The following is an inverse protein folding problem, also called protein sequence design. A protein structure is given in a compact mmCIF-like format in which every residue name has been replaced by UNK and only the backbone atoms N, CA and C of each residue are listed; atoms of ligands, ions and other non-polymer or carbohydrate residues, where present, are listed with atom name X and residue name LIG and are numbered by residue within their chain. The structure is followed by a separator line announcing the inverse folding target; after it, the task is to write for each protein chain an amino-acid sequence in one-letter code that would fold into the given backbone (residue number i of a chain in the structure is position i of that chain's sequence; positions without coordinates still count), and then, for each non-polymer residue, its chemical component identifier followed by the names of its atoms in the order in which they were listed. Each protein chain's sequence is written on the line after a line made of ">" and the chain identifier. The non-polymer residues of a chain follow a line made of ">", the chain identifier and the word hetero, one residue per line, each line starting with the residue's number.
data_IF_927997020697
#
_entry.id   IF_927997020697
#
_cell.length_a   1.000
_cell.length_b   1.000
_cell.length_c   1.000
_cell.angle_alpha   90.00
_cell.angle_beta   90.00
_cell.angle_gamma   90.00
#
_symmetry.space_group_name_H-M   'P 1'
#
loop_
_entity.id
_entity.type
_entity.pdbx_description
1 polymer ?
#
# COMPACT_ATOMS: atom_id res chain seq x y z
N UNK A 1 -83.15 -29.88 4.28
CA UNK A 1 -82.08 -29.15 4.04
C UNK A 1 -80.97 -28.66 4.78
N UNK A 2 -79.79 -29.29 4.87
CA UNK A 2 -78.25 -28.83 6.05
C UNK A 2 -77.32 -28.43 4.61
N UNK A 3 -76.71 -28.04 4.94
CA UNK A 3 -75.12 -28.06 4.19
C UNK A 3 -74.41 -27.11 5.11
N UNK A 4 -73.40 -27.74 5.33
CA UNK A 4 -72.37 -27.48 6.05
C UNK A 4 -71.56 -27.10 5.24
N UNK A 5 -70.77 -26.12 4.93
CA UNK A 5 -69.72 -25.53 4.57
C UNK A 5 -68.29 -25.96 5.31
N UNK A 6 -67.71 -26.72 4.13
CA UNK A 6 -66.32 -26.92 4.72
C UNK A 6 -65.62 -25.57 4.28
N UNK A 7 -64.95 -25.06 5.17
CA UNK A 7 -63.49 -23.85 4.36
C UNK A 7 -62.31 -24.76 4.63
N UNK A 8 -61.67 -25.19 3.29
CA UNK A 8 -60.45 -26.09 2.95
C UNK A 8 -59.34 -24.58 3.20
N UNK A 9 -58.64 -24.40 3.92
CA UNK A 9 -57.18 -23.62 3.88
C UNK A 9 -56.12 -24.31 3.58
N UNK A 10 -55.95 -23.59 2.00
CA UNK A 10 -54.46 -24.16 0.86
C UNK A 10 -53.75 -22.95 2.23
N UNK A 11 -52.47 -23.27 2.83
CA UNK A 11 -51.01 -22.71 3.32
C UNK A 11 -50.34 -23.27 1.63
N UNK A 12 -50.07 -22.16 1.26
CA UNK A 12 -49.14 -22.04 0.14
C UNK A 12 -47.48 -21.96 1.05
N UNK A 13 -46.92 -22.90 0.78
CA UNK A 13 -45.35 -22.63 1.33
C UNK A 13 -44.38 -21.89 0.66
N UNK A 14 -43.76 -20.59 0.48
CA UNK A 14 -43.64 -20.44 -0.13
C UNK A 14 -41.73 -20.52 0.52
N UNK A 15 -40.92 -21.01 -0.11
CA UNK A 15 -39.37 -21.43 0.11
C UNK A 15 -38.93 -20.07 -0.52
N UNK A 16 -38.33 -19.51 0.54
CA UNK A 16 -37.19 -18.27 0.78
C UNK A 16 -35.66 -19.10 0.42
N UNK A 17 -35.57 -19.17 -1.07
CA UNK A 17 -34.09 -19.43 -1.43
C UNK A 17 -33.24 -18.46 -0.84
N UNK A 18 -32.45 -18.23 0.46
CA UNK A 18 -31.08 -17.49 0.84
C UNK A 18 -30.42 -17.97 -0.70
N UNK A 19 -30.16 -17.25 -1.28
CA UNK A 19 -28.88 -17.84 -2.36
C UNK A 19 -27.42 -16.92 -1.59
N UNK A 20 -26.90 -18.19 -1.59
CA UNK A 20 -25.54 -17.76 -0.44
C UNK A 20 -24.61 -17.12 -1.41
N UNK A 21 -24.41 -15.73 -1.66
CA UNK A 21 -23.36 -15.03 -2.79
C UNK A 21 -21.82 -16.32 -2.62
N UNK A 22 -21.63 -16.88 -3.41
CA UNK A 22 -20.43 -17.83 -3.72
C UNK A 22 -19.47 -16.39 -4.08
N UNK A 23 -18.24 -16.37 -2.54
CA UNK A 23 -17.21 -15.83 -2.89
C UNK A 23 -16.47 -16.52 -3.74
N UNK A 24 -16.25 -15.87 -4.97
CA UNK A 24 -15.46 -16.84 -6.09
C UNK A 24 -14.08 -16.27 -5.35
N UNK A 25 -12.96 -17.06 -5.58
CA UNK A 25 -11.27 -17.25 -5.55
C UNK A 25 -11.75 -15.84 -7.17
N UNK A 26 -10.73 -14.56 -6.23
CA UNK A 26 -10.06 -13.48 -7.80
C UNK A 26 -8.86 -13.97 -7.55
N UNK A 27 -8.87 -13.97 -9.36
CA UNK A 27 -7.62 -13.90 -9.74
C UNK A 27 -7.32 -12.61 -10.32
N UNK A 28 -5.98 -11.51 -9.65
CA UNK A 28 -6.14 -10.55 -10.23
C UNK A 28 -5.00 -10.12 -11.09
N UNK A 29 -5.10 -9.79 -12.04
CA UNK A 29 -4.03 -9.03 -12.81
C UNK A 29 -3.26 -7.48 -12.45
N UNK A 30 -2.51 -6.74 -11.51
CA UNK A 30 -2.39 -6.11 -10.54
C UNK A 30 -0.95 -5.55 -11.22
N UNK A 31 -1.12 -4.35 -11.97
CA UNK A 31 -0.01 -3.43 -12.53
C UNK A 31 -0.04 -2.04 -11.55
N UNK A 32 1.35 -2.03 -10.78
CA UNK A 32 1.63 -0.10 -10.25
C UNK A 32 2.81 0.06 -11.32
N UNK A 33 2.46 1.64 -11.55
CA UNK A 33 3.09 2.47 -12.30
C UNK A 33 4.02 3.72 -11.03
N UNK A 34 4.99 3.61 -11.12
CA UNK A 34 5.74 4.74 -9.92
C UNK A 34 5.44 5.87 -10.73
N UNK A 35 4.66 6.96 -10.40
CA UNK A 35 4.19 8.16 -11.05
C UNK A 35 5.06 9.09 -10.85
N UNK A 36 6.43 8.84 -10.16
CA UNK A 36 7.17 10.22 -9.91
C UNK A 36 8.49 10.51 -10.70
N UNK A 37 9.13 11.51 -10.61
CA UNK A 37 10.03 11.95 -11.62
C UNK A 37 11.19 11.72 -10.33
N UNK A 38 11.68 11.52 -9.42
CA UNK A 38 12.98 10.98 -9.13
C UNK A 38 12.59 10.86 -7.49
N UNK A 39 11.99 9.78 -7.39
CA UNK A 39 11.96 8.57 -5.95
C UNK A 39 11.62 7.22 -6.58
N UNK A 40 11.95 6.38 -5.86
CA UNK A 40 11.97 5.10 -6.55
C UNK A 40 11.65 3.97 -5.47
N UNK A 41 10.82 3.60 -5.85
CA UNK A 41 9.90 2.22 -4.92
C UNK A 41 10.97 0.89 -4.33
N UNK A 42 11.26 0.89 -3.48
CA UNK A 42 11.73 -0.56 -2.86
C UNK A 42 11.11 -1.81 -3.33
N UNK A 43 11.96 -3.16 -2.75
CA UNK A 43 10.69 -4.06 -3.31
C UNK A 43 9.78 -4.15 -2.73
N UNK A 44 8.54 -4.31 -3.81
CA UNK A 44 7.21 -3.95 -3.61
C UNK A 44 6.53 -5.10 -2.84
N UNK A 45 5.83 -5.08 -1.48
CA UNK A 45 5.25 -6.13 -0.80
C UNK A 45 3.55 -5.71 -1.51
N UNK A 46 2.79 -7.01 -2.09
CA UNK A 46 1.56 -7.00 -1.91
C UNK A 46 1.01 -7.91 -1.45
N UNK A 47 -0.30 -7.93 -1.22
CA UNK A 47 -0.84 -8.97 -0.20
C UNK A 47 -2.62 -8.69 -0.36
N UNK A 48 -2.97 -10.27 -0.27
CA UNK A 48 -4.38 -10.39 -0.22
C UNK A 48 -4.81 -11.05 0.85
N UNK A 49 -5.22 -10.50 1.70
CA UNK A 49 -5.89 -11.14 3.31
C UNK A 49 -7.18 -10.59 3.66
N UNK A 50 -7.81 -11.36 4.55
CA UNK A 50 -9.16 -10.83 5.28
C UNK A 50 -9.09 -9.75 5.70
N UNK A 51 -10.41 -9.56 6.66
CA UNK A 51 -10.25 -7.57 7.32
C UNK A 51 -9.68 -7.79 8.09
N UNK A 52 -9.56 -9.20 8.75
CA UNK A 52 -9.02 -8.72 10.39
C UNK A 52 -6.90 -8.54 10.49
N UNK A 53 -6.95 -8.33 9.05
CA UNK A 53 -5.35 -7.95 9.12
C UNK A 53 -5.31 -6.71 8.29
N UNK A 54 -4.27 -6.13 8.05
CA UNK A 54 -3.52 -4.92 7.39
C UNK A 54 -2.33 -4.86 7.71
N UNK A 55 -1.52 -4.46 6.75
CA UNK A 55 -0.39 -3.40 6.67
C UNK A 55 0.10 -2.44 7.20
N UNK A 56 -1.03 -1.47 7.35
CA UNK A 56 -0.93 0.00 7.90
C UNK A 56 -2.38 0.40 7.88
N UNK A 57 -2.22 1.28 8.91
CA UNK A 57 -3.41 2.08 9.21
C UNK A 57 -3.34 3.66 9.36
N UNK A 58 -3.93 4.63 8.83
CA UNK A 58 -3.37 6.36 9.17
C UNK A 58 -4.53 5.77 10.29
N UNK A 59 -3.53 6.81 11.16
CA UNK A 59 -4.05 7.18 12.61
C UNK A 59 -3.38 5.93 13.45
N UNK A 60 -2.84 5.37 13.22
CA UNK A 60 -2.10 4.32 13.98
C UNK A 60 -0.32 4.40 14.16
N UNK A 61 -0.35 3.80 14.60
CA UNK A 61 1.49 3.88 14.99
C UNK A 61 1.63 2.05 14.36
N UNK A 62 3.03 2.52 13.15
CA UNK A 62 3.39 1.57 12.74
C UNK A 62 4.04 0.41 13.44
N UNK A 63 3.56 -0.67 13.22
CA UNK A 63 4.41 -1.73 13.30
C UNK A 63 5.57 -1.86 13.38
N UNK A 64 6.55 -3.20 14.08
CA UNK A 64 8.07 -2.98 13.61
C UNK A 64 8.27 -3.47 12.37
N UNK A 65 7.54 -4.46 11.65
CA UNK A 65 7.33 -4.86 10.16
C UNK A 65 6.86 -3.94 9.24
N UNK A 66 6.31 -2.54 9.86
CA UNK A 66 5.68 -1.13 8.70
C UNK A 66 7.14 -0.42 8.58
N UNK A 67 7.93 -0.46 9.97
CA UNK A 67 9.10 0.66 10.36
C UNK A 67 10.27 -0.19 9.53
N UNK A 68 10.48 -0.94 9.48
CA UNK A 68 11.49 -2.28 9.00
C UNK A 68 11.41 -1.86 7.20
N UNK A 69 10.61 -1.94 6.65
CA UNK A 69 9.87 -1.44 5.29
C UNK A 69 9.93 -0.29 5.01
N UNK A 70 9.46 0.65 5.56
CA UNK A 70 9.47 2.13 5.55
C UNK A 70 10.69 2.83 5.35
N UNK A 71 11.83 2.41 6.89
CA UNK A 71 12.67 3.13 6.82
C UNK A 71 14.19 2.22 5.81
N UNK A 72 14.35 1.02 5.58
CA UNK A 72 14.88 -0.15 4.94
C UNK A 72 14.87 -0.48 3.61
N UNK A 73 13.58 -0.94 3.25
CA UNK A 73 12.95 -1.59 2.41
C UNK A 73 12.81 -2.84 2.70
N UNK A 74 12.94 -3.24 3.67
CA UNK A 74 12.46 -4.87 4.28
C UNK A 74 11.21 -5.23 4.36
N UNK A 75 10.66 -5.87 3.54
CA UNK A 75 9.55 -6.30 3.44
C UNK A 75 9.22 -7.82 4.62
N UNK A 76 10.63 -8.75 4.78
CA UNK A 76 10.40 -10.04 4.99
C UNK A 76 9.25 -10.15 6.48
N UNK A 77 9.52 -8.82 7.10
CA UNK A 77 8.48 -9.13 8.46
C UNK A 77 7.13 -8.77 8.50
N UNK A 78 6.85 -8.03 6.99
CA UNK A 78 5.14 -7.83 6.64
C UNK A 78 4.48 -9.00 6.26
N UNK A 79 6.18 -9.77 5.13
CA UNK A 79 5.30 -11.16 4.55
C UNK A 79 4.77 -12.18 5.31
N UNK A 80 6.03 -11.98 6.15
CA UNK A 80 6.29 -13.32 7.26
C UNK A 80 4.95 -12.86 8.04
N UNK A 81 4.40 -12.34 8.53
CA UNK A 81 3.46 -12.05 9.48
C UNK A 81 2.13 -12.25 8.54
N UNK A 82 1.78 -11.58 7.55
CA UNK A 82 0.59 -11.78 6.63
C UNK A 82 0.77 -13.46 6.01
N UNK A 83 1.61 -14.12 5.69
CA UNK A 83 1.41 -15.37 5.19
C UNK A 83 1.42 -16.07 6.28
N UNK A 84 2.03 -16.10 7.39
CA UNK A 84 1.25 -16.61 8.58
C UNK A 84 -0.08 -16.90 9.26
N UNK A 85 -0.61 -15.71 8.90
CA UNK A 85 -1.89 -15.80 9.17
C UNK A 85 -3.07 -16.16 8.08
N UNK A 86 -2.62 -16.63 7.39
CA UNK A 86 -3.37 -17.33 5.90
C UNK A 86 -3.25 -16.36 4.77
N UNK A 87 -2.69 -15.22 4.67
CA UNK A 87 -2.96 -14.32 3.72
C UNK A 87 -1.73 -14.72 2.27
N UNK A 88 -2.16 -13.99 1.15
CA UNK A 88 -1.20 -14.60 0.04
C UNK A 88 -0.38 -13.36 -0.25
N UNK A 89 0.68 -13.84 -0.45
CA UNK A 89 1.88 -12.53 -0.42
C UNK A 89 2.44 -12.90 -1.95
N UNK A 90 2.81 -11.52 -2.42
CA UNK A 90 3.66 -11.70 -3.82
C UNK A 90 4.77 -10.42 -3.73
N UNK A 91 5.99 -11.03 -3.33
CA UNK A 91 7.37 -10.32 -3.03
C UNK A 91 7.88 -9.89 -4.25
N UNK A 92 8.05 -8.84 -4.21
CA UNK A 92 9.14 -7.92 -5.15
C UNK A 92 8.66 -8.30 -6.54
N UNK A 93 7.87 -7.83 -7.16
CA UNK A 93 7.05 -8.28 -8.59
C UNK A 93 7.99 -6.88 -9.56
N UNK A 94 8.68 -5.81 -8.59
CA UNK A 94 9.41 -5.52 -9.98
C UNK A 94 11.02 -6.17 -9.89
N UNK A 95 11.47 -6.80 -9.22
CA UNK A 95 12.68 -7.56 -9.39
C UNK A 95 13.63 -6.58 -8.59
N UNK A 96 13.36 -5.73 -7.88
CA UNK A 96 14.74 -5.49 -6.86
C UNK A 96 13.40 -3.94 -7.24
N UNK A 97 14.39 -2.06 -7.03
CA UNK A 97 13.64 -1.17 -7.28
C UNK A 97 13.04 -0.96 -8.02
N UNK A 98 12.15 -0.08 -8.08
CA UNK A 98 10.88 0.52 -9.49
C UNK A 98 11.28 2.03 -9.23
N UNK A 99 12.08 2.06 -10.64
CA UNK A 99 12.65 3.44 -11.24
C UNK A 99 11.10 4.44 -11.53
N UNK A 100 11.35 5.23 -11.49
CA UNK A 100 10.88 6.65 -11.73
C UNK A 100 10.06 6.64 -13.02
N UNK A 101 9.11 6.38 -13.40
CA UNK A 101 7.90 6.53 -14.81
C UNK A 101 7.80 4.96 -15.04
N UNK A 102 8.05 4.09 -14.21
CA UNK A 102 8.36 2.47 -14.75
C UNK A 102 6.89 1.51 -14.04
N UNK A 103 6.20 1.22 -14.87
CA UNK A 103 5.60 -0.22 -13.93
C UNK A 103 6.06 -1.40 -14.21
N UNK A 104 5.39 -2.40 -13.55
CA UNK A 104 5.59 -3.83 -12.65
C UNK A 104 3.84 -4.63 -12.65
N UNK A 105 4.04 -5.17 -13.46
CA UNK A 105 2.88 -5.96 -13.46
C UNK A 105 3.05 -7.45 -13.32
N UNK A 106 2.16 -8.16 -12.11
CA UNK A 106 2.03 -9.38 -11.43
C UNK A 106 0.73 -9.81 -11.46
N UNK A 107 0.54 -11.34 -11.31
CA UNK A 107 -0.66 -11.97 -11.02
C UNK A 107 -1.35 -11.82 -9.03
N UNK A 108 -2.04 -12.24 -8.79
CA UNK A 108 -2.40 -12.25 -7.36
C UNK A 108 -3.40 -13.50 -7.57
N UNK A 109 -3.55 -14.33 -6.76
CA UNK A 109 -4.62 -15.68 -6.95
C UNK A 109 -4.91 -14.92 -5.17
N UNK A 110 -5.91 -14.48 -5.27
CA UNK A 110 -6.79 -13.97 -3.94
C UNK A 110 -7.20 -15.15 -2.91
N UNK A 111 -6.85 -16.79 -3.59
CA UNK A 111 -8.69 -17.15 -3.18
C UNK A 111 -10.02 -16.66 -2.42
N UNK A 112 -10.34 -16.83 -1.31
CA UNK A 112 -11.58 -16.47 -1.05
C UNK A 112 -11.07 -15.12 -0.18
N UNK A 113 -9.67 -14.52 0.13
CA UNK A 113 -9.67 -13.23 0.92
C UNK A 113 -9.97 -12.09 0.05
N UNK A 114 -10.61 -11.40 0.73
CA UNK A 114 -11.27 -10.14 0.17
C UNK A 114 -10.75 -8.82 0.18
N UNK A 115 -9.15 -8.64 0.67
CA UNK A 115 -9.26 -7.04 0.71
C UNK A 115 -6.78 -7.14 0.13
N UNK A 116 -6.66 -6.78 -0.79
CA UNK A 116 -5.40 -6.08 -1.40
C UNK A 116 -4.76 -5.40 -0.45
N UNK A 117 -4.02 -5.39 0.14
CA UNK A 117 -3.13 -4.33 0.44
C UNK A 117 -1.59 -4.47 -0.44
N UNK A 118 -0.71 -3.48 -0.52
CA UNK A 118 0.31 -2.96 -0.88
C UNK A 118 1.49 -2.00 -0.37
N UNK A 119 2.78 -1.95 -0.63
CA UNK A 119 3.17 -1.36 0.40
C UNK A 119 4.55 -1.55 -0.43
N UNK A 120 5.63 -0.08 -0.21
CA UNK A 120 7.10 -0.14 -0.89
C UNK A 120 7.49 1.14 0.31
N UNK A 121 8.68 1.15 0.40
CA UNK A 121 9.54 2.48 0.80
C UNK A 121 9.47 3.24 -0.56
N UNK A 122 9.67 4.30 -0.42
CA UNK A 122 10.01 5.21 -1.62
C UNK A 122 11.49 5.60 -0.56
N UNK A 123 12.55 5.71 -2.27
CA UNK A 123 13.63 6.30 -2.08
C UNK A 123 13.96 7.86 -2.97
N UNK A 124 14.73 8.85 -2.03
CA UNK A 124 15.43 8.89 -0.65
C UNK A 124 14.24 9.49 -0.21
N UNK A 125 13.68 8.67 1.02
CA UNK A 125 13.34 9.47 2.45
C UNK A 125 13.78 8.56 3.69
N UNK A 126 13.39 9.12 4.83
CA UNK A 126 13.38 8.20 6.11
C UNK A 126 12.40 7.48 6.58
N UNK A 127 11.44 7.82 6.62
CA UNK A 127 10.51 6.26 7.02
C UNK A 127 9.00 6.69 5.88
N UNK A 128 9.43 7.26 4.50
CA UNK A 128 8.27 7.33 3.96
C UNK A 128 8.19 6.29 2.89
N UNK A 129 6.52 5.72 2.45
CA UNK A 129 6.33 4.64 2.25
C UNK A 129 5.02 4.77 0.86
N UNK A 130 5.02 4.42 -0.40
CA UNK A 130 3.59 4.10 -0.81
C UNK A 130 2.80 3.13 0.06
N UNK A 131 1.33 3.07 -0.32
CA UNK A 131 0.46 2.35 0.35
C UNK A 131 -1.15 1.99 -0.41
N UNK A 132 -1.19 0.86 -0.68
CA UNK A 132 -2.51 0.65 -0.95
C UNK A 132 -3.33 -0.39 0.52
N UNK A 133 -3.91 0.80 1.39
CA UNK A 133 -4.55 0.04 2.65
C UNK A 133 -6.09 -0.64 2.36
N UNK A 134 -5.35 -2.21 2.51
CA UNK A 134 -6.98 -3.40 2.69
C UNK A 134 -8.33 -3.08 1.78
N UNK A 135 -7.74 -2.63 0.42
CA UNK A 135 -8.52 -1.90 -0.97
C UNK A 135 -9.65 -3.59 -0.97
N UNK A 136 -10.66 -3.29 -0.62
CA UNK A 136 -11.75 -3.95 -0.94
C UNK A 136 -11.62 -4.64 -2.48
N UNK A 137 -11.78 -6.32 -2.41
CA UNK A 137 -11.60 -6.73 -3.83
C UNK A 137 -13.03 -6.25 -4.30
N UNK A 138 -13.12 -5.51 -5.80
CA UNK A 138 -14.22 -6.26 -6.42
C UNK A 138 -15.09 -7.25 -7.15
N UNK A 139 -16.09 -7.95 -6.74
CA UNK A 139 -16.63 -9.22 -6.89
C UNK A 139 -17.20 -9.63 -8.10
N UNK A 140 -17.01 -8.21 -9.19
CA UNK A 140 -17.05 -7.94 -10.91
C UNK A 140 -16.20 -8.19 -11.30
N UNK A 141 -16.01 -9.27 -12.54
CA UNK A 141 -14.82 -9.52 -12.88
C UNK A 141 -15.19 -7.58 -14.06
N UNK A 142 -13.50 -7.00 -14.30
CA UNK A 142 -13.34 -5.84 -14.65
C UNK A 142 -12.41 -5.04 -14.60
N UNK A 143 -11.65 -4.12 -14.87
CA UNK A 143 -10.80 -3.19 -14.87
C UNK A 143 -11.07 -2.18 -14.03
N UNK A 144 -10.18 -2.25 -12.81
CA UNK A 144 -10.42 -1.20 -11.56
C UNK A 144 -8.91 -0.19 -11.80
N UNK A 145 -9.04 1.34 -11.08
CA UNK A 145 -7.94 2.08 -11.41
C UNK A 145 -7.98 2.72 -10.22
N UNK A 146 -6.64 2.88 -9.40
CA UNK A 146 -6.54 3.77 -8.28
C UNK A 146 -5.50 4.74 -8.28
N UNK A 147 -5.41 5.80 -7.35
CA UNK A 147 -3.51 6.46 -7.21
C UNK A 147 -3.69 6.03 -6.04
N UNK A 148 -2.26 5.98 -5.23
CA UNK A 148 -1.63 6.11 -4.64
C UNK A 148 -0.88 6.74 -3.62
N UNK A 149 -1.11 7.33 -2.33
CA UNK A 149 -0.52 8.34 -1.95
C UNK A 149 0.82 7.50 -0.99
N UNK A 150 1.96 8.66 -1.02
CA UNK A 150 3.02 8.12 -0.36
C UNK A 150 2.41 8.61 1.67
N UNK A 151 3.15 7.76 2.17
CA UNK A 151 2.77 8.17 3.79
C UNK A 151 4.02 7.86 4.33
N UNK A 152 3.96 8.45 5.66
CA UNK A 152 5.05 8.65 6.48
C UNK A 152 4.74 7.72 7.74
N UNK A 153 5.66 6.86 8.26
CA UNK A 153 5.40 5.76 9.35
C UNK A 153 5.06 6.26 10.88
N UNK A 154 5.93 7.48 11.17
CA UNK A 154 6.04 8.36 12.36
C UNK A 154 7.13 7.85 12.83
N UNK A 155 8.01 7.22 12.53
CA UNK A 155 8.99 6.25 13.41
C UNK A 155 10.36 7.25 13.33
N UNK A 156 10.53 7.84 12.09
CA UNK A 156 11.56 9.11 12.08
C UNK A 156 11.26 10.52 12.01
N UNK A 157 12.23 11.46 12.00
CA UNK A 157 11.86 12.84 11.58
C UNK A 157 11.99 12.83 10.37
N UNK A 158 11.32 13.45 9.57
CA UNK A 158 11.99 13.94 7.83
C UNK A 158 12.71 14.68 7.94
N UNK A 159 14.05 14.44 8.45
CA UNK A 159 15.64 15.28 8.32
C UNK A 159 15.99 15.77 6.54
N UNK A 160 15.38 14.68 5.79
CA UNK A 160 16.14 14.68 5.17
C UNK A 160 17.68 14.57 4.63
N UNK A 161 18.48 13.76 5.91
CA UNK A 161 19.33 14.29 6.25
C UNK A 161 19.75 12.53 4.97
N UNK A 162 21.38 12.41 4.29
CA UNK A 162 21.74 11.30 3.72
C UNK A 162 22.01 10.25 4.70
N UNK A 163 22.79 10.58 5.44
CA UNK A 163 22.69 9.59 6.94
C UNK A 163 21.98 9.09 7.08
N UNK A 164 21.01 9.48 7.63
CA UNK A 164 19.31 8.97 7.90
C UNK A 164 18.04 8.44 7.32
N UNK A 165 18.74 8.24 5.71
CA UNK A 165 18.27 7.58 4.42
C UNK A 165 19.41 6.52 4.30
N UNK A 166 18.42 5.45 3.46
CA UNK A 166 19.59 4.68 2.63
C UNK A 166 19.71 5.16 1.72
N UNK A 167 21.22 5.40 1.48
CA UNK A 167 22.37 5.96 0.48
C UNK A 167 22.87 4.73 -0.68
N UNK A 168 21.87 4.41 -1.25
CA UNK A 168 22.50 3.55 -2.53
C UNK A 168 22.88 4.32 -3.46
N UNK A 169 23.92 3.53 -4.86
CA UNK A 169 25.02 4.36 -5.48
C UNK A 169 23.99 4.80 -6.66
N UNK A 170 23.23 4.93 -6.76
CA UNK A 170 22.31 5.27 -8.19
C UNK A 170 21.81 6.83 -7.32
N UNK A 171 21.42 6.74 -6.16
CA UNK A 171 20.85 8.19 -5.30
C UNK A 171 22.07 9.13 -5.18
N UNK A 172 22.26 10.31 -5.90
CA UNK A 172 23.35 10.92 -5.12
C UNK A 172 22.73 12.06 -4.29
N UNK A 173 23.27 12.42 -3.49
CA UNK A 173 22.87 13.18 -2.30
C UNK A 173 23.82 14.51 -2.09
N UNK A 174 23.19 15.38 -1.47
CA UNK A 174 24.38 16.80 -0.77
C UNK A 174 25.37 16.10 0.54
N UNK A 175 25.70 17.18 1.16
CA UNK A 175 26.01 17.20 2.11
C UNK A 175 26.04 18.26 3.62
N UNK A 176 26.15 17.84 4.56
CA UNK A 176 26.53 18.87 5.26
C UNK A 176 24.80 19.43 5.75
N UNK A 177 23.56 19.20 5.21
CA UNK A 177 22.36 19.59 5.80
C UNK A 177 22.05 19.67 7.07
N UNK A 178 21.37 20.79 7.54
CA UNK A 178 21.03 21.30 8.75
C UNK A 178 19.90 20.19 9.54
N UNK A 179 19.16 19.44 8.67
CA UNK A 179 17.38 18.81 8.92
C UNK A 179 16.49 19.69 8.58
N UNK A 180 15.83 19.08 7.76
CA UNK A 180 14.37 19.79 7.58
C UNK A 180 13.65 19.25 8.86
N UNK A 181 12.93 18.54 9.40
CA UNK A 181 12.26 18.58 10.19
C UNK A 181 13.37 17.28 11.22
N UNK A 182 13.79 18.05 12.38
CA UNK A 182 14.56 17.57 13.30
C UNK A 182 14.08 16.54 14.85
N UNK A 183 12.68 16.65 14.80
CA UNK A 183 12.23 15.45 15.77
C UNK A 183 10.46 15.40 15.13
N UNK A 184 9.96 14.10 15.46
CA UNK A 184 9.08 13.43 15.04
C UNK A 184 7.65 14.46 15.72
N UNK A 185 6.96 15.25 14.88
CA UNK A 185 5.89 15.74 15.36
C UNK A 185 4.39 14.95 15.65
N UNK A 186 4.66 13.74 14.42
CA UNK A 186 3.51 12.65 14.71
C UNK A 186 3.51 11.66 14.07
N UNK A 187 3.99 10.54 15.44
CA UNK A 187 4.51 9.59 15.46
C UNK A 187 3.49 8.49 15.34
N UNK A 188 2.31 8.78 14.34
CA UNK A 188 0.94 7.97 13.61
C UNK A 188 1.63 7.91 12.36
N UNK A 189 1.39 6.62 11.98
CA UNK A 189 1.11 6.30 10.34
C UNK A 189 0.30 7.64 9.26
N UNK A 190 0.64 8.71 8.82
CA UNK A 190 0.20 9.72 7.77
C UNK A 190 0.52 10.06 6.96
N UNK A 191 -0.22 10.93 6.06
CA UNK A 191 0.12 11.37 4.87
C UNK A 191 1.60 12.02 4.96
N UNK A 192 2.44 11.77 3.94
CA UNK A 192 3.84 12.29 4.26
C UNK A 192 3.91 13.55 3.26
N UNK A 193 4.48 14.45 3.95
CA UNK A 193 4.10 15.94 3.48
C UNK A 193 4.95 16.13 1.59
N UNK A 194 5.68 15.04 1.28
CA UNK A 194 6.58 15.06 0.34
C UNK A 194 7.85 15.55 0.80
N UNK A 195 9.01 15.40 0.17
CA UNK A 195 10.76 15.90 0.33
C UNK A 195 10.44 17.13 -0.28
N UNK A 196 11.14 18.32 0.62
CA UNK A 196 11.61 19.86 0.35
C UNK A 196 12.37 19.60 -0.44
N UNK A 197 13.41 18.89 0.22
CA UNK A 197 15.50 19.66 -0.34
C UNK A 197 15.36 20.96 -0.28
N UNK A 198 16.55 20.97 -0.99
CA UNK A 198 16.96 22.65 -1.12
C UNK A 198 17.80 22.10 -2.40
N UNK A 199 18.82 23.39 -3.16
CA UNK A 199 19.89 23.62 -3.75
C UNK A 199 21.28 23.73 -3.76
N UNK A 200 21.67 23.38 -2.42
CA UNK A 200 22.82 23.39 -1.53
C UNK A 200 23.61 22.36 -1.76
N UNK A 201 23.82 21.74 -2.45
CA UNK A 201 24.43 20.76 -2.35
C UNK A 201 26.42 20.68 -1.17
N UNK A 202 26.05 21.68 -0.31
CA UNK A 202 27.55 21.34 0.37
C UNK A 202 27.13 22.17 1.84
N UNK A 203 25.11 22.07 1.96
CA UNK A 203 24.79 22.45 3.32
C UNK A 203 23.57 22.91 3.20
N UNK A 204 22.74 23.80 3.61
CA UNK A 204 21.53 24.08 3.63
C UNK A 204 20.66 23.11 4.71
N UNK A 205 19.16 23.00 4.07
CA UNK A 205 18.65 22.55 5.31
C UNK A 205 18.38 21.06 5.33
N UNK A 206 18.78 20.85 4.02
CA UNK A 206 18.02 19.37 3.56
C UNK A 206 19.80 18.87 2.68
N UNK A 207 19.41 17.50 2.50
CA UNK A 207 20.98 16.48 1.63
C UNK A 207 20.27 16.20 0.36
N UNK A 208 18.89 16.43 -0.11
CA UNK A 208 18.03 16.14 -0.94
C UNK A 208 18.53 17.31 -2.15
N UNK A 209 18.52 17.55 -3.21
CA UNK A 209 18.25 18.14 -4.51
C UNK A 209 16.74 18.56 -4.65
N UNK A 210 16.18 19.35 -4.01
CA UNK A 210 14.77 19.85 -4.85
C UNK A 210 14.62 19.25 -5.69
N UNK A 211 15.27 19.89 -6.93
CA UNK A 211 14.75 19.85 -8.02
C UNK A 211 14.31 18.46 -8.69
N UNK A 212 15.48 17.45 -7.74
CA UNK A 212 15.19 15.89 -8.30
C UNK A 212 14.18 15.12 -7.40
N UNK A 213 14.53 15.18 -6.32
CA UNK A 213 13.77 14.90 -5.08
C UNK A 213 12.47 14.72 -4.57
N UNK A 214 12.09 16.23 -4.95
CA UNK A 214 10.78 17.18 -4.51
C UNK A 214 9.84 15.98 -5.36
N UNK A 215 8.83 15.78 -4.47
CA UNK A 215 7.43 15.42 -4.77
C UNK A 215 5.92 15.73 -3.87
N UNK A 216 5.10 15.31 -4.60
CA UNK A 216 3.68 15.66 -4.42
C UNK A 216 2.91 14.28 -4.31
N UNK A 217 1.71 14.08 -3.83
CA UNK A 217 0.73 13.20 -3.79
C UNK A 217 -0.29 13.24 -5.14
N UNK A 218 -0.20 12.03 -5.37
CA UNK A 218 -0.01 11.09 -5.49
C UNK A 218 1.36 10.40 -5.97
N UNK A 219 1.64 9.00 -5.55
CA UNK A 219 3.13 8.47 -6.02
C UNK A 219 3.27 7.80 -6.88
N UNK A 220 2.02 6.51 -7.21
CA UNK A 220 1.57 6.10 -8.04
C UNK A 220 0.46 5.58 -8.95
N UNK A 221 0.48 4.83 -9.74
CA UNK A 221 -1.51 4.70 -10.18
C UNK A 221 -0.88 3.18 -9.78
N UNK A 222 -2.25 2.18 -9.77
CA UNK A 222 -2.82 1.38 -9.75
C UNK A 222 -3.41 0.54 -10.26
N UNK A 223 -3.40 -0.51 -11.57
CA UNK A 223 -4.29 -0.95 -12.40
C UNK A 223 -4.62 -2.35 -11.82
N UNK A 224 -6.35 -2.20 -11.43
CA UNK A 224 -6.04 -4.19 -11.13
C UNK A 224 -7.44 -4.88 -12.27
N UNK A 225 -7.03 -5.92 -12.39
CA UNK A 225 -8.19 -6.10 -13.29
C UNK A 225 -8.62 -7.45 -12.64
N UNK A 226 -9.55 -7.67 -12.23
CA UNK A 226 -10.21 -8.66 -11.93
C UNK A 226 -11.06 -9.70 -12.37
N UNK A 227 -10.39 -10.85 -12.85
CA UNK A 227 -10.50 -11.90 -13.94
C UNK A 227 -11.96 -12.27 -13.70
#
# INVERSE_FOLDING_TARGET
>A
MNKRTQISLVISSAMLTLGAAQVQAAELEVTVTNATKGIYFTPILATAHDSSLFMFRTGETASAELESMAEGGDISGLSGVIANAGGVVVENPATGILNPGVATTFDIDTGDLAYLSLGAMLLPTNDGFVGLDSWKIPTQAGTYKATLNGYDAGTEANDELAGSMPNPPFITFGAGGTGVETAVSNAKVHIHPGNIGDSNAAGGISDLDSSSHRWLNPVATITIVVK
#
